data_IF_419573039570
#
_entry.id   IF_419573039570
#
_cell.length_a   1.000
_cell.length_b   1.000
_cell.length_c   1.000
_cell.angle_alpha   90.00
_cell.angle_beta   90.00
_cell.angle_gamma   90.00
#
_symmetry.space_group_name_H-M   'P 1'
#
loop_
_entity.id
_entity.type
_entity.pdbx_description
1 polymer ?
#
# COMPACT_ATOMS: atom_id res chain seq x y z
N UNK A 1 -10.01 -33.40 -5.12
CA UNK A 1 -8.46 -32.92 -4.68
C UNK A 1 -7.85 -31.88 -5.39
N UNK A 2 -6.83 -31.25 -4.56
CA UNK A 2 -6.17 -30.47 -5.44
C UNK A 2 -4.60 -31.35 -5.85
N UNK A 3 -4.33 -31.08 -6.83
CA UNK A 3 -2.78 -31.55 -7.30
C UNK A 3 -1.81 -30.81 -6.66
N UNK A 4 -0.75 -31.08 -6.81
CA UNK A 4 0.72 -30.54 -6.84
C UNK A 4 0.94 -28.94 -7.58
N UNK A 5 0.49 -29.05 -8.96
CA UNK A 5 0.82 -27.81 -9.74
C UNK A 5 -0.72 -26.93 -9.24
N UNK A 6 -1.74 -27.20 -9.09
CA UNK A 6 -2.42 -25.83 -8.54
C UNK A 6 -1.89 -25.40 -6.90
N UNK A 7 -1.04 -26.14 -6.25
CA UNK A 7 -0.74 -25.46 -4.83
C UNK A 7 0.27 -24.36 -5.36
N UNK A 8 0.91 -24.94 -6.45
CA UNK A 8 2.59 -24.08 -6.68
C UNK A 8 1.88 -22.81 -7.49
N UNK A 9 1.00 -22.70 -8.42
CA UNK A 9 0.58 -21.74 -8.73
C UNK A 9 -0.30 -20.87 -8.30
N UNK A 10 -0.58 -21.28 -6.70
CA UNK A 10 -1.40 -20.39 -5.88
C UNK A 10 0.01 -20.19 -5.20
N UNK A 11 0.91 -20.65 -4.85
CA UNK A 11 1.97 -20.40 -4.12
C UNK A 11 2.59 -19.10 -4.51
N UNK A 12 2.78 -19.03 -6.09
CA UNK A 12 3.37 -17.70 -7.32
C UNK A 12 2.09 -16.66 -6.96
N UNK A 13 1.10 -16.91 -7.16
CA UNK A 13 -0.02 -15.73 -7.05
C UNK A 13 -0.44 -15.09 -5.78
N UNK A 14 0.23 -16.21 -4.34
CA UNK A 14 0.06 -15.01 -3.15
C UNK A 14 1.33 -14.65 -3.04
N UNK A 15 2.37 -15.09 -3.56
CA UNK A 15 3.70 -13.82 -3.32
C UNK A 15 3.78 -13.05 -4.20
N UNK A 16 3.23 -12.86 -5.71
CA UNK A 16 2.83 -11.86 -6.65
C UNK A 16 1.65 -11.28 -6.03
N UNK A 17 0.55 -11.04 -5.25
CA UNK A 17 -0.24 -10.82 -4.42
C UNK A 17 0.32 -10.01 -3.02
N UNK A 18 1.62 -10.18 -2.64
CA UNK A 18 2.10 -9.86 -1.35
C UNK A 18 2.79 -8.93 -1.92
N UNK A 19 3.85 -9.12 -3.19
CA UNK A 19 4.52 -8.09 -3.31
C UNK A 19 4.00 -6.70 -3.67
N UNK A 20 3.11 -7.19 -4.90
CA UNK A 20 2.06 -5.90 -5.68
C UNK A 20 1.67 -4.85 -3.95
N UNK A 21 0.99 -5.93 -3.17
CA UNK A 21 0.13 -4.62 -1.78
C UNK A 21 1.49 -4.01 -1.28
N UNK A 22 2.81 -4.77 -1.43
CA UNK A 22 3.86 -4.25 -0.30
C UNK A 22 4.27 -2.99 -1.14
N UNK A 23 4.17 -3.23 -2.21
CA UNK A 23 4.44 -1.73 -3.07
C UNK A 23 3.71 -0.57 -3.24
N UNK A 24 2.23 -0.84 -3.14
CA UNK A 24 1.34 -0.47 -3.25
C UNK A 24 1.33 0.18 -1.93
N UNK A 25 1.49 -0.24 -0.23
CA UNK A 25 2.14 0.40 0.75
C UNK A 25 3.05 1.21 1.26
N UNK A 26 4.32 0.35 0.44
CA UNK A 26 5.44 1.78 0.30
C UNK A 26 5.56 2.83 -0.54
N UNK A 27 4.74 3.01 -1.67
CA UNK A 27 4.23 4.42 -2.31
C UNK A 27 3.52 5.30 -2.05
N UNK A 28 2.56 4.73 -1.09
CA UNK A 28 1.41 5.24 -0.08
C UNK A 28 2.07 6.23 0.96
N UNK A 29 3.36 5.16 1.72
CA UNK A 29 4.12 5.77 2.65
C UNK A 29 4.89 7.07 2.35
N UNK A 30 5.45 6.61 0.87
CA UNK A 30 6.37 7.98 0.77
C UNK A 30 5.45 9.15 0.24
N UNK A 31 4.33 9.02 -0.53
CA UNK A 31 3.18 9.76 -0.37
C UNK A 31 2.56 10.49 0.90
N UNK A 32 2.83 9.73 1.59
CA UNK A 32 2.29 11.07 2.90
C UNK A 32 3.51 11.45 3.51
N UNK A 33 4.64 10.90 3.69
CA UNK A 33 5.78 11.54 3.96
C UNK A 33 5.62 13.17 3.25
N UNK A 34 5.96 13.03 1.76
CA UNK A 34 5.77 14.20 0.99
C UNK A 34 4.61 15.44 1.22
N UNK A 35 3.31 14.81 1.98
CA UNK A 35 1.84 15.42 1.99
C UNK A 35 2.75 16.22 2.98
N UNK A 36 2.98 15.13 4.81
CA UNK A 36 3.25 15.91 5.98
C UNK A 36 4.42 17.32 5.51
N UNK A 37 5.18 17.21 4.63
CA UNK A 37 6.34 17.91 4.60
C UNK A 37 6.02 19.16 4.22
N UNK A 38 4.46 19.31 3.41
CA UNK A 38 3.62 20.91 2.53
C UNK A 38 3.09 20.94 4.15
N UNK A 39 2.83 20.32 5.23
CA UNK A 39 1.63 20.71 6.40
C UNK A 39 2.49 21.55 7.47
N UNK A 40 2.57 23.00 7.00
CA UNK A 40 3.30 24.24 7.59
C UNK A 40 2.66 25.26 8.74
N UNK A 41 1.07 25.20 8.26
CA UNK A 41 0.59 25.09 9.30
C UNK A 41 -0.86 25.08 10.10
N UNK A 42 -1.58 25.58 11.18
CA UNK A 42 -2.01 24.66 11.92
C UNK A 42 -3.71 24.38 10.97
N UNK A 43 -4.45 24.71 9.91
CA UNK A 43 -5.28 24.31 8.92
C UNK A 43 -4.74 23.59 8.34
N UNK A 44 -3.69 23.38 7.64
CA UNK A 44 -3.57 22.50 6.85
C UNK A 44 -3.63 21.17 7.66
N UNK A 45 -2.91 21.09 8.86
CA UNK A 45 -2.83 19.91 9.93
C UNK A 45 -4.00 19.02 9.97
N UNK A 46 -4.92 20.73 9.92
CA UNK A 46 -6.30 19.67 10.45
C UNK A 46 -7.47 19.56 9.61
N UNK A 47 -7.08 19.62 8.38
CA UNK A 47 -7.49 19.28 7.06
C UNK A 47 -6.93 18.52 5.95
N UNK A 48 -5.79 17.92 6.98
CA UNK A 48 -4.93 16.48 6.38
C UNK A 48 -5.99 15.18 6.49
N UNK A 49 -5.97 14.40 5.85
CA UNK A 49 -6.77 13.40 5.31
C UNK A 49 -6.23 12.30 5.80
N UNK A 50 -6.04 11.07 6.72
CA UNK A 50 -4.78 10.22 7.12
C UNK A 50 -5.95 9.01 6.41
N UNK A 51 -5.27 8.31 5.73
CA UNK A 51 -5.46 6.72 4.79
C UNK A 51 -5.43 6.98 3.64
N UNK A 52 -6.17 5.96 2.71
CA UNK A 52 -5.90 5.76 1.48
C UNK A 52 -7.06 7.09 0.50
N UNK A 53 -6.55 7.85 -0.45
CA UNK A 53 -7.36 8.46 -1.03
C UNK A 53 -8.38 7.61 -1.81
N UNK A 54 -9.84 7.93 -2.24
CA UNK A 54 -10.63 7.34 -2.50
C UNK A 54 -10.25 7.73 -4.30
#
# INVERSE_FOLDING_TARGET
>A
PMTSGELINLSDAIDQAMFTKGLQIHMRQRQMKEELEKLTDAQAVMDYVVGWPE
#
